data_IF_496529434207
#
_entry.id   IF_496529434207
#
_cell.length_a   1.000
_cell.length_b   1.000
_cell.length_c   1.000
_cell.angle_alpha   90.00
_cell.angle_beta   90.00
_cell.angle_gamma   90.00
#
_symmetry.space_group_name_H-M   'P 1'
#
loop_
_entity.id
_entity.type
_entity.pdbx_description
1 polymer ?
#
# COMPACT_ATOMS: atom_id res chain seq x y z
N UNK A 1 48.48 -18.02 8.87
CA UNK A 1 47.94 -18.34 8.18
C UNK A 1 46.52 -18.33 8.32
N UNK A 2 45.15 -17.62 8.26
CA UNK A 2 44.91 -16.09 7.37
C UNK A 2 43.94 -15.36 8.07
N UNK A 3 44.31 -14.07 8.46
CA UNK A 3 43.13 -13.30 8.69
C UNK A 3 42.54 -12.73 7.74
N UNK A 4 40.98 -13.34 7.62
CA UNK A 4 40.04 -13.34 6.67
C UNK A 4 39.46 -11.82 7.40
N UNK A 5 40.01 -10.66 6.48
CA UNK A 5 39.59 -9.61 6.96
C UNK A 5 38.30 -9.24 7.09
N UNK A 6 37.18 -9.22 8.00
CA UNK A 6 35.69 -8.78 8.20
C UNK A 6 35.30 -7.35 7.35
N UNK A 7 35.73 -7.40 5.79
CA UNK A 7 35.06 -6.09 5.40
C UNK A 7 34.37 -6.57 5.50
N UNK A 8 32.74 -6.44 6.23
CA UNK A 8 31.75 -6.39 6.52
C UNK A 8 31.24 -5.17 5.38
N UNK A 9 30.42 -5.18 4.47
CA UNK A 9 30.07 -4.35 3.08
C UNK A 9 29.74 -2.90 3.78
N UNK A 10 29.92 -1.79 3.15
CA UNK A 10 29.55 -0.58 3.13
C UNK A 10 28.15 -0.47 3.22
N UNK A 11 27.72 0.72 4.79
CA UNK A 11 26.32 0.56 4.67
C UNK A 11 25.41 0.66 3.18
N UNK A 12 26.36 1.37 2.32
CA UNK A 12 25.56 1.79 1.20
C UNK A 12 25.76 -0.34 0.01
N UNK A 13 26.63 -0.86 0.58
CA UNK A 13 26.69 -1.83 -0.57
C UNK A 13 25.24 -3.21 0.49
N UNK A 14 25.51 -2.69 1.66
CA UNK A 14 24.13 -3.66 2.21
C UNK A 14 22.80 -3.27 1.89
N UNK A 15 22.35 -1.71 1.44
CA UNK A 15 21.08 -1.44 1.19
C UNK A 15 21.09 -2.07 -0.10
N UNK A 16 21.99 -2.03 -1.33
CA UNK A 16 21.87 -2.27 -2.68
C UNK A 16 21.42 -3.69 -2.54
N UNK A 17 22.23 -5.05 -1.13
CA UNK A 17 21.82 -6.06 -1.35
C UNK A 17 20.57 -6.37 -0.53
N UNK A 18 19.87 -5.55 0.41
CA UNK A 18 18.70 -5.62 0.89
C UNK A 18 17.73 -5.52 -0.13
N UNK A 19 17.95 -4.29 -1.24
CA UNK A 19 17.15 -3.71 -2.27
C UNK A 19 16.92 -4.63 -3.26
N UNK A 20 18.15 -5.78 -4.10
CA UNK A 20 17.73 -6.81 -4.38
C UNK A 20 17.49 -8.08 -3.99
N UNK A 21 17.92 -8.65 -3.18
CA UNK A 21 16.75 -9.59 -1.89
C UNK A 21 15.36 -9.17 -2.14
N UNK A 22 15.07 -8.08 -1.61
CA UNK A 22 13.58 -7.51 -1.99
C UNK A 22 13.18 -7.47 -3.07
N UNK A 23 13.83 -7.22 -4.24
CA UNK A 23 13.12 -7.45 -6.04
C UNK A 23 13.18 -8.43 -6.14
N UNK A 24 14.06 -9.44 -5.80
CA UNK A 24 13.69 -10.71 -6.03
C UNK A 24 13.58 -11.94 -5.92
N UNK A 25 12.98 -11.75 -3.95
CA UNK A 25 12.38 -13.10 -3.84
C UNK A 25 11.00 -12.97 -3.32
N UNK A 26 11.01 -11.84 -2.14
CA UNK A 26 9.57 -11.88 -1.46
C UNK A 26 8.15 -10.94 -1.82
N UNK A 27 9.10 -9.97 -3.61
CA UNK A 27 8.06 -9.59 -4.05
C UNK A 27 7.37 -10.36 -5.01
N UNK A 28 8.20 -11.60 -5.41
CA UNK A 28 7.09 -12.20 -6.26
C UNK A 28 6.13 -13.11 -5.45
N UNK A 29 6.46 -13.20 -3.90
CA UNK A 29 5.67 -13.86 -3.38
C UNK A 29 4.73 -13.09 -2.51
N UNK A 30 4.69 -11.54 -2.31
CA UNK A 30 3.62 -10.99 -1.93
C UNK A 30 3.12 -10.22 -2.79
N UNK A 31 3.20 -10.56 -4.20
CA UNK A 31 2.27 -10.04 -5.14
C UNK A 31 1.25 -10.97 -5.42
N UNK A 32 1.49 -12.55 -5.11
CA UNK A 32 0.67 -13.94 -5.21
C UNK A 32 -0.16 -13.88 -3.93
N UNK A 33 0.48 -13.41 -3.16
CA UNK A 33 -0.13 -13.56 -1.12
C UNK A 33 0.06 -12.59 -0.55
N UNK A 34 -0.98 -12.16 0.41
CA UNK A 34 -1.07 -11.44 1.01
C UNK A 34 -0.15 -11.92 2.54
N UNK A 35 0.97 -12.11 3.17
CA UNK A 35 1.59 -12.98 4.35
C UNK A 35 1.20 -12.23 5.59
N UNK A 36 1.09 -12.94 6.42
CA UNK A 36 0.76 -12.55 7.95
C UNK A 36 1.80 -11.32 8.47
N UNK A 37 0.85 -10.74 9.38
CA UNK A 37 2.38 -9.49 9.84
C UNK A 37 3.30 -10.28 10.61
N UNK A 38 3.00 -11.65 11.65
CA UNK A 38 4.12 -12.10 12.10
C UNK A 38 5.48 -12.23 10.93
N UNK A 39 5.17 -13.01 9.49
CA UNK A 39 6.53 -13.27 8.70
C UNK A 39 7.05 -11.56 8.12
N UNK A 40 5.77 -10.99 8.18
CA UNK A 40 6.82 -9.70 7.62
C UNK A 40 7.32 -9.03 8.46
N UNK A 41 6.96 -9.24 10.21
CA UNK A 41 8.54 -8.74 10.82
C UNK A 41 9.39 -9.57 11.62
N UNK A 42 9.30 -10.94 11.08
CA UNK A 42 10.60 -11.87 10.86
C UNK A 42 11.39 -11.34 9.65
N UNK A 43 10.98 -11.24 8.23
CA UNK A 43 11.88 -10.64 7.86
C UNK A 43 12.19 -9.19 7.93
N UNK A 44 11.75 -8.19 8.36
CA UNK A 44 12.22 -7.15 8.90
C UNK A 44 13.19 -6.83 9.71
N UNK A 45 13.07 -8.23 10.69
CA UNK A 45 13.70 -8.32 11.68
C UNK A 45 15.38 -8.96 11.17
N UNK A 46 15.18 -9.75 10.21
CA UNK A 46 16.27 -10.31 9.32
C UNK A 46 16.68 -8.95 8.75
N UNK A 47 16.14 -8.03 8.00
CA UNK A 47 17.20 -6.99 7.13
C UNK A 47 16.99 -5.97 8.20
N UNK A 48 16.90 -5.80 9.52
CA UNK A 48 16.92 -4.93 10.77
C UNK A 48 18.22 -5.88 11.14
N UNK A 49 18.84 -6.41 11.19
CA UNK A 49 19.30 -7.68 11.77
C UNK A 49 21.07 -7.41 10.89
N UNK A 50 20.68 -7.71 9.64
CA UNK A 50 21.86 -7.76 8.75
C UNK A 50 22.16 -6.60 8.91
N UNK A 51 21.46 -5.08 8.87
CA UNK A 51 21.90 -3.63 7.96
C UNK A 51 22.54 -3.03 9.39
N UNK A 52 22.04 -3.50 10.47
CA UNK A 52 22.63 -2.53 11.59
C UNK A 52 23.61 -3.38 12.23
N UNK A 53 23.30 -4.60 12.37
CA UNK A 53 24.11 -5.78 12.74
C UNK A 53 23.72 -5.88 14.63
N UNK A 54 24.10 -6.92 15.24
CA UNK A 54 23.43 -7.01 17.21
C UNK A 54 24.77 -6.19 17.47
N UNK A 55 24.55 -4.94 17.68
CA UNK A 55 25.18 -3.89 18.61
C UNK A 55 24.37 -3.73 19.77
N UNK A 56 24.64 -4.16 20.51
CA UNK A 56 24.17 -3.85 22.12
C UNK A 56 23.01 -4.96 22.79
N UNK A 57 22.69 -5.52 22.14
CA UNK A 57 21.40 -6.50 22.63
C UNK A 57 20.02 -6.00 22.39
N UNK A 58 19.86 -4.68 21.89
CA UNK A 58 18.87 -4.05 21.33
C UNK A 58 18.17 -4.54 20.00
N UNK A 59 17.56 -4.86 20.16
CA UNK A 59 16.73 -4.89 18.25
C UNK A 59 16.44 -3.49 17.97
N UNK A 60 17.37 -2.93 17.16
CA UNK A 60 16.91 -1.54 16.04
C UNK A 60 16.33 -2.02 14.88
N UNK A 61 15.02 -0.91 14.85
CA UNK A 61 14.03 -1.57 13.62
C UNK A 61 14.65 -1.35 12.34
N UNK A 62 14.60 -1.65 11.65
CA UNK A 62 14.69 -0.93 9.87
C UNK A 62 14.00 -0.21 9.50
N UNK A 63 13.56 0.96 10.13
CA UNK A 63 12.85 2.27 9.68
C UNK A 63 13.61 2.95 8.48
N UNK A 64 13.53 2.26 7.44
CA UNK A 64 13.63 3.81 6.08
C UNK A 64 12.76 4.76 6.85
N UNK A 65 12.85 5.58 7.03
CA UNK A 65 12.10 7.25 7.61
C UNK A 65 11.59 7.39 6.50
N UNK A 66 9.91 6.95 6.47
CA UNK A 66 9.21 8.12 5.43
C UNK A 66 7.99 8.60 5.92
N UNK A 67 7.17 7.74 7.01
CA UNK A 67 6.54 7.63 7.93
C UNK A 67 6.06 7.17 9.12
N UNK A 68 6.28 7.90 10.45
CA UNK A 68 6.36 7.06 11.54
C UNK A 68 5.90 5.39 12.28
N UNK A 69 6.83 4.90 12.62
CA UNK A 69 6.24 3.79 13.66
C UNK A 69 5.65 2.34 12.67
N UNK A 70 5.26 2.42 11.71
CA UNK A 70 4.73 1.67 10.47
C UNK A 70 5.96 1.06 9.79
N UNK A 71 6.13 -0.20 9.84
CA UNK A 71 7.47 -0.76 9.12
C UNK A 71 7.32 -0.80 7.30
N UNK A 72 8.60 -0.85 6.88
CA UNK A 72 8.90 -0.62 5.18
C UNK A 72 7.80 -1.60 4.68
N UNK A 73 7.40 -2.82 4.97
CA UNK A 73 7.28 -4.02 3.87
C UNK A 73 5.81 -4.36 4.34
N UNK A 74 5.10 -2.99 5.13
CA UNK A 74 3.78 -3.36 5.60
C UNK A 74 2.88 -2.26 4.73
N UNK A 75 4.09 -1.26 4.04
CA UNK A 75 3.62 -0.16 3.07
C UNK A 75 3.79 -0.89 1.47
N UNK A 76 4.56 -1.63 1.80
CA UNK A 76 5.06 -2.80 0.24
C UNK A 76 3.35 -3.65 0.18
N UNK A 77 3.60 -4.72 1.39
CA UNK A 77 2.29 -4.94 1.02
C UNK A 77 1.19 -4.60 0.78
N UNK A 78 0.95 -3.76 1.50
CA UNK A 78 -0.69 -2.81 1.37
C UNK A 78 -0.55 -2.47 -0.10
N UNK A 79 0.46 -1.82 -0.97
CA UNK A 79 0.44 -0.71 -2.25
C UNK A 79 0.26 -2.30 -3.13
N UNK A 80 0.96 -3.43 -3.11
CA UNK A 80 1.04 -4.80 -3.95
C UNK A 80 -0.92 -4.98 -4.02
N UNK A 81 -1.23 -5.12 -2.25
CA UNK A 81 -2.53 -5.66 -2.11
C UNK A 81 -3.35 -5.02 -2.84
N UNK A 82 -3.40 -3.40 -2.89
CA UNK A 82 -4.34 -2.60 -3.46
C UNK A 82 -4.10 -2.80 -5.15
N UNK A 83 -2.94 -3.04 -5.69
CA UNK A 83 -3.09 -2.82 -7.28
C UNK A 83 -3.48 -4.03 -7.45
N UNK A 84 -3.80 -5.37 -6.74
CA UNK A 84 -4.03 -6.50 -7.21
C UNK A 84 -5.68 -6.37 -6.98
N UNK A 85 -6.09 -5.93 -6.01
CA UNK A 85 -7.63 -5.25 -6.24
C UNK A 85 -8.08 -4.63 -7.02
N UNK A 86 -7.64 -3.86 -7.40
CA UNK A 86 -7.53 -2.66 -8.32
C UNK A 86 -7.84 -3.28 -9.73
N UNK A 87 -6.76 -4.51 -10.29
CA UNK A 87 -7.07 -5.44 -11.27
C UNK A 87 -7.68 -6.13 -11.26
N UNK A 88 -8.28 -6.78 -10.60
CA UNK A 88 -9.68 -7.70 -10.07
C UNK A 88 -10.91 -6.81 -10.89
N UNK A 89 -10.79 -5.54 -10.32
CA UNK A 89 -12.37 -5.13 -10.83
C UNK A 89 -11.41 -4.65 -12.72
N UNK A 90 -10.72 -3.63 -13.15
CA UNK A 90 -9.87 -3.23 -14.47
C UNK A 90 -9.63 -4.00 -15.31
N UNK A 91 -8.58 -5.43 -15.37
CA UNK A 91 -7.81 -5.95 -16.21
C UNK A 91 -8.21 -7.00 -16.46
N UNK A 92 -7.95 -7.93 -17.52
CA UNK A 92 -8.43 -9.53 -17.73
C UNK A 92 -6.70 -10.19 -17.88
N UNK A 93 -6.75 -10.50 -16.93
CA UNK A 93 -5.33 -11.77 -16.54
C UNK A 93 -5.82 -12.47 -15.72
N UNK A 94 -5.27 -13.37 -16.09
CA UNK A 94 -5.70 -15.13 -15.58
C UNK A 94 -6.17 -15.25 -14.29
N UNK A 95 -4.96 -14.71 -13.10
CA UNK A 95 -5.02 -14.16 -11.98
C UNK A 95 -6.89 -13.52 -11.45
N UNK A 96 -7.01 -12.59 -12.05
CA UNK A 96 -8.23 -11.60 -11.77
C UNK A 96 -9.24 -12.98 -12.43
N UNK A 97 -9.08 -13.47 -13.40
CA UNK A 97 -9.93 -14.40 -14.18
C UNK A 97 -10.63 -15.67 -12.88
N UNK A 98 -9.10 -16.14 -12.94
CA UNK A 98 -9.70 -16.93 -11.69
C UNK A 98 -10.29 -16.69 -10.15
N UNK A 99 -10.03 -15.68 -9.75
CA UNK A 99 -10.38 -15.12 -8.19
C UNK A 99 -11.74 -14.71 -8.58
N UNK A 100 -12.38 -14.32 -10.16
CA UNK A 100 -13.47 -13.82 -10.19
C UNK A 100 -14.47 -15.15 -10.31
N UNK A 101 -13.85 -16.34 -11.19
CA UNK A 101 -14.46 -17.66 -10.58
C UNK A 101 -14.59 -18.28 -9.63
N UNK A 102 -13.64 -18.10 -8.73
CA UNK A 102 -13.82 -18.95 -6.96
C UNK A 102 -14.56 -18.03 -6.52
N UNK A 103 -14.48 -17.22 -6.28
CA UNK A 103 -14.96 -15.94 -5.38
C UNK A 103 -16.38 -15.38 -5.79
N UNK A 104 -16.45 -14.67 -7.11
CA UNK A 104 -17.62 -13.88 -7.76
C UNK A 104 -18.18 -14.20 -8.88
N UNK A 105 -18.48 -15.66 -8.79
CA UNK A 105 -19.91 -16.49 -9.53
C UNK A 105 -20.72 -15.44 -9.99
N UNK A 106 -21.27 -15.53 -9.30
CA UNK A 106 -22.99 -14.43 -9.26
C UNK A 106 -23.24 -13.46 -8.71
N UNK A 107 -21.83 -12.56 -8.08
CA UNK A 107 -22.13 -11.20 -7.72
C UNK A 107 -20.96 -10.49 -8.24
N UNK A 108 -20.68 -8.51 -8.40
CA UNK A 108 -20.16 -7.97 -8.34
C UNK A 108 -18.57 -8.43 -7.62
N UNK A 109 -17.72 -8.17 -7.58
CA UNK A 109 -16.12 -8.43 -6.50
C UNK A 109 -16.37 -7.31 -5.70
N UNK A 110 -17.06 -5.95 -5.69
CA UNK A 110 -17.45 -5.18 -5.09
C UNK A 110 -18.62 -5.45 -3.93
N UNK A 111 -19.15 -6.15 -4.42
CA UNK A 111 -20.37 -6.40 -3.22
C UNK A 111 -20.36 -8.06 -2.54
N UNK A 112 -19.13 -7.99 -2.41
CA UNK A 112 -18.69 -9.35 -2.07
C UNK A 112 -18.78 -9.30 -0.85
N UNK A 113 -19.14 -10.17 0.25
CA UNK A 113 -18.69 -10.14 1.73
C UNK A 113 -17.86 -11.14 1.98
N UNK A 114 -17.08 -11.46 2.94
CA UNK A 114 -16.18 -12.51 3.51
C UNK A 114 -17.06 -13.01 4.24
N UNK A 115 -16.91 -14.81 3.82
CA UNK A 115 -17.63 -15.68 4.27
C UNK A 115 -16.63 -16.53 5.13
N UNK A 116 -16.93 -17.32 6.28
CA UNK A 116 -16.10 -18.21 7.08
C UNK A 116 -15.70 -19.56 6.30
N UNK A 117 -15.68 -19.92 5.11
CA UNK A 117 -14.98 -21.07 4.25
C UNK A 117 -13.96 -20.42 2.90
N UNK A 118 -14.04 -18.85 3.12
CA UNK A 118 -13.17 -18.31 2.65
C UNK A 118 -11.43 -18.40 2.90
N UNK A 119 -10.93 -18.26 1.87
CA UNK A 119 -9.29 -18.37 2.29
C UNK A 119 -9.42 -17.15 3.23
N UNK A 120 -7.51 -17.28 3.65
CA UNK A 120 -7.65 -16.22 4.53
C UNK A 120 -7.04 -15.24 3.60
N UNK A 121 -6.49 -15.46 2.63
CA UNK A 121 -5.73 -14.83 1.79
C UNK A 121 -7.26 -13.82 0.82
N UNK A 122 -8.18 -14.40 0.48
CA UNK A 122 -8.97 -13.58 0.06
C UNK A 122 -9.69 -12.62 1.49
N UNK A 123 -10.21 -12.94 2.43
CA UNK A 123 -10.32 -11.95 3.38
C UNK A 123 -9.74 -11.01 3.53
N UNK A 124 -8.32 -11.10 3.53
CA UNK A 124 -7.69 -10.14 3.81
C UNK A 124 -8.09 -9.20 2.51
N UNK A 125 -7.64 -9.98 1.72
CA UNK A 125 -8.28 -8.48 0.13
C UNK A 125 -9.65 -8.04 -0.06
N UNK A 126 -10.46 -8.58 0.73
CA UNK A 126 -11.35 -7.54 1.05
C UNK A 126 -11.87 -6.90 2.08
N UNK A 127 -10.44 -6.76 2.82
CA UNK A 127 -9.93 -5.70 3.95
C UNK A 127 -9.35 -4.76 3.26
N UNK A 128 -8.76 -5.21 2.69
CA UNK A 128 -7.80 -4.15 1.66
C UNK A 128 -8.98 -2.90 1.19
N UNK A 129 -9.57 -3.80 0.31
CA UNK A 129 -10.77 -3.43 -0.10
C UNK A 129 -11.76 -1.99 0.39
N UNK A 130 -12.25 -2.63 1.52
CA UNK A 130 -12.76 -2.00 2.35
C UNK A 130 -12.26 -0.53 2.78
N UNK A 131 -10.66 -0.57 2.82
CA UNK A 131 -9.74 0.72 3.10
C UNK A 131 -9.65 1.23 2.11
N UNK A 132 -9.72 0.92 0.92
CA UNK A 132 -9.31 1.50 -0.18
C UNK A 132 -10.98 2.03 -0.89
N UNK A 133 -11.57 1.20 -0.87
CA UNK A 133 -13.37 1.46 -1.24
C UNK A 133 -13.52 3.05 -0.31
N UNK A 134 -13.41 2.79 1.40
CA UNK A 134 -13.29 4.46 1.95
C UNK A 134 -12.64 5.50 1.46
N UNK A 135 -11.42 5.35 1.15
CA UNK A 135 -10.23 6.28 0.78
C UNK A 135 -10.96 6.90 -0.80
N UNK A 136 -11.40 6.39 -1.58
CA UNK A 136 -12.15 6.75 -2.55
C UNK A 136 -13.17 7.37 -2.92
N UNK A 137 -14.32 6.97 -1.67
CA UNK A 137 -15.61 7.56 -1.49
C UNK A 137 -15.46 8.55 -0.91
N UNK A 138 -14.22 9.01 0.23
CA UNK A 138 -14.56 9.91 0.55
C UNK A 138 -13.56 10.94 -0.53
N UNK A 139 -12.49 10.78 -1.62
CA UNK A 139 -12.80 11.58 -2.46
C UNK A 139 -13.78 11.71 -3.17
N UNK A 140 -14.16 10.58 -3.66
CA UNK A 140 -15.66 10.83 -4.80
C UNK A 140 -16.54 11.42 -4.12
N UNK A 141 -16.71 11.47 -2.84
CA UNK A 141 -18.22 12.21 -1.95
C UNK A 141 -17.19 13.99 -1.75
N UNK A 142 -15.91 14.36 -1.54
CA UNK A 142 -15.49 15.60 -1.77
C UNK A 142 -15.56 15.88 -3.05
N UNK A 143 -15.59 15.23 -3.78
CA UNK A 143 -15.42 15.72 -5.77
C UNK A 143 -16.64 16.03 -6.00
N UNK A 144 -18.05 14.75 -5.42
CA UNK A 144 -19.42 15.40 -5.73
C UNK A 144 -20.00 16.32 -4.79
N UNK A 145 -19.06 16.78 -3.45
CA UNK A 145 -19.04 18.22 -2.64
C UNK A 145 -18.84 19.19 -3.73
N UNK A 146 -17.56 19.02 -4.00
CA UNK A 146 -17.15 20.35 -5.07
C UNK A 146 -17.66 20.14 -6.24
N UNK A 147 -18.48 19.66 -7.02
CA UNK A 147 -19.18 19.38 -8.16
C UNK A 147 -20.37 19.26 -7.97
N UNK A 148 -21.41 20.28 -7.84
CA UNK A 148 -22.78 20.02 -7.81
C UNK A 148 -23.08 19.70 -9.38
N UNK A 149 -23.95 18.95 -9.77
CA UNK A 149 -24.47 18.65 -11.23
C UNK A 149 -24.92 19.62 -11.36
N UNK A 150 -24.44 20.55 -12.28
CA UNK A 150 -25.68 21.38 -12.67
C UNK A 150 -25.69 23.21 -12.05
N UNK A 151 -24.86 23.50 -11.24
CA UNK A 151 -24.27 24.74 -10.88
C UNK A 151 -23.21 25.53 -10.86
N UNK A 152 -23.27 26.65 -10.66
CA UNK A 152 -21.82 27.39 -10.33
C UNK A 152 -20.96 26.98 -9.17
N UNK A 153 -19.92 27.09 -8.88
CA UNK A 153 -18.95 26.91 -8.03
C UNK A 153 -19.20 27.64 -6.86
N UNK A 154 -20.01 26.66 -5.50
CA UNK A 154 -20.42 27.50 -4.32
C UNK A 154 -18.70 27.16 -3.44
N UNK A 155 -18.09 28.21 -3.98
CA UNK A 155 -16.64 28.27 -3.42
C UNK A 155 -16.65 28.94 -1.57
N UNK A 156 -17.96 29.79 -1.12
CA UNK A 156 -18.39 30.04 0.16
C UNK A 156 -18.17 28.47 1.05
N UNK A 157 -18.99 26.86 0.30
CA UNK A 157 -19.22 26.15 0.90
C UNK A 157 -17.46 25.23 1.57
N UNK A 158 -17.06 26.03 0.74
CA UNK A 158 -15.33 25.46 1.22
C UNK A 158 -14.67 26.19 2.15
N UNK A 159 -15.20 27.21 2.83
CA UNK A 159 -14.23 28.42 3.56
C UNK A 159 -14.00 27.33 5.04
N UNK A 160 -14.83 26.36 5.35
CA UNK A 160 -14.56 25.47 6.44
C UNK A 160 -13.35 24.49 6.83
N UNK A 161 -13.88 23.97 5.65
CA UNK A 161 -12.72 22.86 5.40
C UNK A 161 -11.74 23.05 4.83
N UNK A 162 -11.32 24.04 3.99
CA UNK A 162 -10.22 24.25 3.38
C UNK A 162 -9.62 25.42 3.30
N UNK A 163 -7.80 25.88 4.15
CA UNK A 163 -7.47 26.56 3.99
C UNK A 163 -7.46 27.82 2.86
N UNK A 164 -7.63 29.01 3.61
CA UNK A 164 -8.20 30.48 2.32
C UNK A 164 -6.82 30.64 1.24
N UNK A 165 -5.54 30.07 1.42
CA UNK A 165 -4.32 30.13 0.13
C UNK A 165 -4.68 29.29 -0.81
N UNK A 166 -5.89 28.26 -0.54
CA UNK A 166 -5.76 27.03 -1.52
C UNK A 166 -6.99 27.79 -1.89
N UNK A 167 -8.14 28.58 -1.93
CA UNK A 167 -9.54 28.99 -2.25
C UNK A 167 -8.51 30.60 -3.14
N UNK A 168 -7.99 31.21 -2.77
CA UNK A 168 -7.72 31.81 -3.40
C UNK A 168 -6.61 31.85 -5.06
N UNK A 169 -6.13 30.25 -4.90
CA UNK A 169 -5.26 30.15 -5.53
C UNK A 169 -6.05 29.03 -7.07
N UNK A 170 -7.21 28.25 -6.31
CA UNK A 170 -8.25 27.99 -7.40
C UNK A 170 -9.14 29.11 -7.97
N UNK A 171 -9.38 29.83 -7.30
CA UNK A 171 -10.45 31.25 -7.97
C UNK A 171 -9.61 31.93 -8.83
N UNK A 172 -8.20 31.53 -9.23
CA UNK A 172 -7.20 32.50 -10.26
C UNK A 172 -6.89 31.51 -11.20
N UNK A 173 -6.70 30.56 -11.08
CA UNK A 173 -6.76 29.68 -12.52
C UNK A 173 -7.82 29.96 -13.30
N UNK A 174 -7.28 30.33 -14.45
CA UNK A 174 -8.27 30.60 -16.06
C UNK A 174 -8.23 29.33 -16.42
N UNK A 175 -9.54 29.04 -16.20
CA UNK A 175 -10.03 27.36 -16.85
C UNK A 175 -10.47 28.07 -18.49
N UNK A 176 -9.76 27.90 -19.64
CA UNK A 176 -9.35 28.40 -20.74
C UNK A 176 -11.41 28.18 -21.86
N UNK A 177 -11.25 29.47 -22.45
CA UNK A 177 -12.66 29.74 -23.27
C UNK A 177 -13.09 28.35 -23.59
#
# INVERSE_FOLDING_TARGET
MTYFGKKFLSPGGKTVLIQHILQSQPLHIFVALMPYASIIKNIEMHFSNFFWGNKDGKKKKFVIGLLGKTSYMIYICLSLSTKRWWRIGTEKYLWAEFLKAKYCQRRNPMSKVATLTDSSSWRELLSVRDKVEKTYLLETQLIRKMLPLGQDWDLDSLNPTIPRNVVNIVENIHIGD
#
